data_IF_021949808996
#
_entry.id   IF_021949808996
#
_cell.length_a   1.000
_cell.length_b   1.000
_cell.length_c   1.000
_cell.angle_alpha   90.00
_cell.angle_beta   90.00
_cell.angle_gamma   90.00
#
_symmetry.space_group_name_H-M   'P 1'
#
loop_
_entity.id
_entity.type
_entity.pdbx_description
1 polymer ?
#
# COMPACT_ATOMS: atom_id res chain seq x y z
N UNK A 1 -7.21 25.27 18.28
CA UNK A 1 -7.03 25.34 16.97
C UNK A 1 -6.08 24.20 16.31
N UNK A 2 -6.93 23.31 15.65
CA UNK A 2 -6.40 21.76 15.58
C UNK A 2 -5.44 21.47 14.95
N UNK A 3 -4.57 20.66 15.53
CA UNK A 3 -2.79 20.68 15.14
C UNK A 3 -3.05 19.86 14.50
N UNK A 4 -3.49 20.04 12.94
CA UNK A 4 -3.59 18.51 11.80
C UNK A 4 -2.91 19.21 10.75
N UNK A 5 -1.79 20.09 10.60
CA UNK A 5 -0.93 20.68 10.00
C UNK A 5 0.16 19.93 9.66
N UNK A 6 0.47 19.31 10.95
CA UNK A 6 1.92 18.57 10.76
C UNK A 6 1.56 16.93 10.66
N UNK A 7 0.35 16.44 10.01
CA UNK A 7 0.80 15.11 10.09
C UNK A 7 0.77 14.77 8.45
N UNK A 8 1.00 15.46 7.78
CA UNK A 8 1.19 15.72 6.10
C UNK A 8 2.76 15.22 5.75
N UNK A 9 3.58 15.42 6.57
CA UNK A 9 4.77 14.83 7.09
C UNK A 9 4.91 13.44 6.92
N UNK A 10 4.42 12.88 7.70
CA UNK A 10 4.95 11.50 8.15
C UNK A 10 4.42 10.59 7.08
N UNK A 11 3.24 10.84 6.29
CA UNK A 11 2.57 10.11 4.94
C UNK A 11 3.75 9.81 4.07
N UNK A 12 4.20 11.15 3.43
CA UNK A 12 5.10 11.24 2.74
C UNK A 12 6.49 10.39 2.92
N UNK A 13 6.78 10.30 4.04
CA UNK A 13 8.02 9.32 4.24
C UNK A 13 7.80 8.04 4.26
N UNK A 14 6.67 7.40 5.23
CA UNK A 14 5.97 6.30 4.22
C UNK A 14 6.02 5.63 3.31
N UNK A 15 5.28 6.86 2.42
CA UNK A 15 5.12 6.12 0.85
C UNK A 15 6.51 5.87 0.16
N UNK A 16 7.49 6.83 0.77
CA UNK A 16 9.11 6.44 0.27
C UNK A 16 9.55 5.08 0.81
N UNK A 17 9.18 4.49 1.64
CA UNK A 17 9.90 3.26 2.91
C UNK A 17 9.25 2.38 1.79
N UNK A 18 7.91 2.31 1.83
CA UNK A 18 7.18 1.52 0.72
C UNK A 18 7.69 1.27 -0.34
N UNK A 19 7.83 2.46 -1.23
CA UNK A 19 8.38 2.48 -2.85
C UNK A 19 9.81 1.45 -2.89
N UNK A 20 10.56 1.59 -1.71
CA UNK A 20 11.91 1.53 -1.95
C UNK A 20 11.81 -0.40 -1.12
N UNK A 21 11.15 -0.56 -0.43
CA UNK A 21 11.04 -2.17 0.10
C UNK A 21 10.54 -3.12 -1.66
N UNK A 22 10.71 -4.37 -1.02
CA UNK A 22 10.47 -5.57 -2.23
C UNK A 22 9.11 -5.42 -2.28
N UNK A 23 8.42 -6.03 -3.76
CA UNK A 23 7.03 -6.97 -3.93
C UNK A 23 6.66 -7.33 -2.42
N UNK A 24 7.30 -8.18 -2.04
CA UNK A 24 6.88 -9.22 -1.17
C UNK A 24 6.81 -8.06 0.18
N UNK A 25 7.31 -7.26 0.62
CA UNK A 25 7.16 -6.71 1.87
C UNK A 25 6.48 -5.57 1.57
N UNK A 26 6.17 -5.04 0.39
CA UNK A 26 5.02 -4.12 0.22
C UNK A 26 3.54 -4.70 0.19
N UNK A 27 3.57 -6.06 0.05
CA UNK A 27 2.35 -7.36 0.41
C UNK A 27 2.39 -7.57 1.85
N UNK A 28 3.23 -7.33 2.61
CA UNK A 28 3.23 -8.24 3.90
C UNK A 28 3.46 -9.70 3.54
N UNK A 29 3.79 -10.16 2.76
CA UNK A 29 4.08 -11.76 2.36
C UNK A 29 5.30 -11.86 2.24
N UNK A 30 5.48 -13.22 2.45
CA UNK A 30 7.49 -13.66 2.28
C UNK A 30 7.52 -13.89 1.31
N UNK A 31 8.99 -14.36 0.85
CA UNK A 31 9.55 -14.24 -0.48
C UNK A 31 9.36 -15.72 -0.78
N UNK A 32 9.27 -16.84 -0.06
CA UNK A 32 8.47 -17.80 -0.29
C UNK A 32 7.12 -18.00 -0.66
N UNK A 33 6.16 -16.42 -0.46
CA UNK A 33 4.83 -16.92 -0.54
C UNK A 33 4.08 -17.15 -1.48
N UNK A 34 2.92 -17.96 -1.56
CA UNK A 34 2.25 -18.20 -2.88
C UNK A 34 1.45 -17.48 -3.53
N UNK A 35 1.03 -17.75 -5.16
CA UNK A 35 0.69 -16.46 -5.59
C UNK A 35 -0.90 -16.32 -4.84
N UNK A 36 -1.72 -17.63 -4.46
CA UNK A 36 -2.89 -17.45 -3.53
C UNK A 36 -2.72 -16.27 -2.45
N UNK A 37 -1.67 -16.30 -1.48
CA UNK A 37 -1.27 -15.67 -0.19
C UNK A 37 -0.69 -13.77 -1.03
N UNK A 38 0.05 -14.01 -2.44
CA UNK A 38 -0.48 -12.56 -2.72
C UNK A 38 -1.83 -12.04 -3.08
N UNK A 39 -2.51 -12.73 -3.55
CA UNK A 39 -3.94 -11.99 -4.02
C UNK A 39 -4.86 -11.85 -2.65
N UNK A 40 -4.50 -12.86 -1.49
CA UNK A 40 -4.74 -12.70 -0.71
C UNK A 40 -4.37 -11.25 0.79
N UNK A 41 -3.34 -10.93 0.74
CA UNK A 41 -2.63 -9.85 1.05
C UNK A 41 -2.87 -8.68 0.25
N UNK A 42 -2.92 -8.55 -1.18
CA UNK A 42 -3.57 -7.21 -1.63
C UNK A 42 -5.36 -7.16 -1.25
N UNK A 43 -5.92 -7.85 -1.57
CA UNK A 43 -7.65 -7.91 -1.40
C UNK A 43 -7.35 -7.13 0.31
N UNK A 44 -6.81 -7.76 0.97
CA UNK A 44 -6.85 -7.18 2.36
C UNK A 44 -6.16 -5.69 2.53
N UNK A 45 -5.10 -5.49 1.77
CA UNK A 45 -4.73 -4.13 1.92
C UNK A 45 -5.68 -2.75 0.99
N UNK A 46 -5.91 -3.75 0.03
CA UNK A 46 -6.44 -2.58 -0.85
C UNK A 46 -8.14 -2.32 0.21
N UNK A 47 -8.85 -3.36 0.88
CA UNK A 47 -10.16 -2.95 1.49
C UNK A 47 -9.74 -1.81 2.66
N UNK A 48 -8.58 -1.84 3.04
CA UNK A 48 -8.00 -0.80 4.03
C UNK A 48 -7.54 0.16 3.31
N UNK A 49 -7.15 0.26 2.56
CA UNK A 49 -6.91 1.69 1.77
C UNK A 49 -8.13 2.00 0.84
N UNK A 50 -9.44 1.40 0.86
CA UNK A 50 -10.48 1.78 0.07
C UNK A 50 -11.18 3.13 -0.01
N UNK A 51 -10.80 3.76 -0.76
CA UNK A 51 -11.03 5.80 -0.94
C UNK A 51 -12.39 5.55 -0.05
N UNK A 52 -13.17 4.68 -0.31
CA UNK A 52 -14.56 4.92 0.00
C UNK A 52 -14.93 4.82 1.87
N UNK A 53 -13.94 4.12 2.25
CA UNK A 53 -14.15 3.74 3.59
C UNK A 53 -12.91 4.87 4.63
N UNK A 54 -12.01 5.67 3.81
CA UNK A 54 -11.06 6.89 4.49
C UNK A 54 -11.34 8.31 3.60
N UNK A 55 -11.27 9.18 4.90
CA UNK A 55 -11.35 10.62 4.47
C UNK A 55 -10.76 11.04 2.75
N UNK A 56 -11.27 11.85 2.57
CA UNK A 56 -10.88 12.91 0.93
C UNK A 56 -9.24 13.04 1.64
N UNK A 57 -8.87 13.05 2.68
CA UNK A 57 -7.33 13.55 2.74
C UNK A 57 -6.82 12.32 2.32
N UNK A 58 -7.19 11.31 2.45
CA UNK A 58 -6.08 10.22 2.75
C UNK A 58 -6.58 9.48 1.11
N UNK A 59 -7.22 9.81 0.20
CA UNK A 59 -7.65 9.62 -1.01
C UNK A 59 -6.58 9.60 -1.89
N UNK A 60 -5.68 10.53 -1.85
CA UNK A 60 -4.62 10.41 -3.36
C UNK A 60 -3.48 9.92 -2.43
N UNK A 61 -3.03 9.40 -0.81
CA UNK A 61 -2.32 8.88 -0.43
C UNK A 61 -2.78 7.03 -1.13
N UNK A 62 -3.84 6.90 -0.56
CA UNK A 62 -4.53 5.53 -0.72
C UNK A 62 -4.22 5.03 -2.11
N UNK A 63 -5.00 5.73 -3.49
CA UNK A 63 -4.89 5.44 -4.40
C UNK A 63 -3.02 4.92 -4.94
N UNK A 64 -1.95 5.69 -4.36
CA UNK A 64 -0.83 5.77 -4.61
C UNK A 64 0.05 4.43 -3.91
N UNK A 65 -0.78 3.88 -2.69
CA UNK A 65 -0.29 2.60 -2.03
C UNK A 65 -0.91 1.74 -2.80
N UNK A 66 -2.41 1.90 -3.55
CA UNK A 66 -2.87 0.53 -3.91
C UNK A 66 -2.03 0.78 -5.64
N UNK A 67 -1.77 2.00 -5.98
CA UNK A 67 -0.67 1.15 -7.70
C UNK A 67 0.51 0.45 -7.10
N UNK A 68 1.09 0.82 -6.06
CA UNK A 68 2.03 -0.15 -5.81
C UNK A 68 1.55 -0.90 -5.66
N UNK A 69 0.81 -1.87 -4.72
CA UNK A 69 0.81 -3.07 -4.55
C UNK A 69 0.31 -3.40 -5.69
N UNK A 70 -0.68 -3.10 -6.48
CA UNK A 70 -0.84 -3.66 -8.13
C UNK A 70 0.94 -4.17 -9.04
N UNK A 71 1.23 -2.97 -8.89
CA UNK A 71 2.87 -3.03 -9.74
C UNK A 71 3.25 -4.46 -8.84
N UNK A 72 3.54 -4.68 -7.03
CA UNK A 72 3.93 -5.33 -6.81
C UNK A 72 3.20 -7.51 -6.80
N UNK A 73 1.81 -6.94 -7.00
CA UNK A 73 1.07 -8.16 -7.67
C UNK A 73 1.59 -8.20 -9.01
N UNK A 74 1.95 -7.52 -9.70
CA UNK A 74 2.20 -8.02 -11.25
C UNK A 74 3.89 -8.59 -11.17
N UNK A 75 4.36 -8.02 -10.30
CA UNK A 75 6.19 -8.41 -10.54
C UNK A 75 6.46 -9.53 -9.81
N UNK A 76 5.77 -10.04 -8.64
CA UNK A 76 5.45 -11.61 -8.21
C UNK A 76 4.66 -12.71 -9.26
N UNK A 77 4.07 -11.91 -9.89
CA UNK A 77 2.93 -12.86 -10.70
C UNK A 77 3.33 -13.29 -12.00
N UNK A 78 4.38 -12.10 -12.80
CA UNK A 78 4.93 -12.59 -14.07
C UNK A 78 6.50 -12.74 -13.92
N UNK A 79 7.07 -13.21 -12.75
CA UNK A 79 8.25 -13.98 -12.47
C UNK A 79 8.04 -15.42 -12.66
#
# INVERSE_FOLDING_TARGET
MMKWKNLKTNYSSQLEKIKQQSPHERLGIDQGASTEDVKKAYRQKVLLYHPDKTDAFMSEYSEEVIKLLNEAVSQIRGK
#
